data_IF_947175257000
#
_entry.id   IF_947175257000
#
_cell.length_a   1.000
_cell.length_b   1.000
_cell.length_c   1.000
_cell.angle_alpha   90.00
_cell.angle_beta   90.00
_cell.angle_gamma   90.00
#
_symmetry.space_group_name_H-M   'P 1'
#
loop_
_entity.id
_entity.type
_entity.pdbx_description
1 polymer ?
#
# COMPACT_ATOMS: atom_id res chain seq x y z
N UNK A 1 48.68 -24.23 5.51
CA UNK A 1 48.89 -25.53 5.72
C UNK A 1 48.02 -26.14 6.95
N UNK A 2 47.63 -26.98 6.88
CA UNK A 2 47.11 -27.87 8.09
C UNK A 2 47.82 -29.29 8.23
N UNK A 3 48.58 -29.66 9.21
CA UNK A 3 49.16 -30.64 9.11
C UNK A 3 48.21 -31.80 9.53
N UNK A 4 47.85 -32.76 9.28
CA UNK A 4 46.63 -34.08 9.99
C UNK A 4 47.67 -34.84 9.99
N UNK A 5 47.22 -36.13 11.26
CA UNK A 5 47.43 -37.46 10.99
C UNK A 5 46.37 -38.47 11.13
N UNK A 6 46.20 -39.31 9.84
CA UNK A 6 45.05 -40.06 10.17
C UNK A 6 45.23 -41.08 10.77
N UNK A 7 46.31 -41.89 11.39
CA UNK A 7 46.64 -42.50 11.88
C UNK A 7 46.09 -42.10 14.14
N UNK A 8 45.80 -41.25 14.07
CA UNK A 8 45.55 -40.64 15.34
C UNK A 8 44.27 -40.56 15.39
N UNK A 9 43.49 -41.00 16.51
CA UNK A 9 41.92 -40.53 16.98
C UNK A 9 41.87 -39.72 17.91
N UNK A 10 42.25 -38.20 17.57
CA UNK A 10 41.73 -37.05 18.43
C UNK A 10 40.37 -37.11 18.93
N UNK A 11 40.10 -36.71 20.19
CA UNK A 11 38.87 -36.53 20.79
C UNK A 11 38.50 -34.79 20.20
N UNK A 12 37.51 -34.52 19.55
CA UNK A 12 36.91 -33.33 18.70
C UNK A 12 35.56 -33.17 19.45
N UNK A 13 35.68 -31.69 19.68
CA UNK A 13 34.14 -31.23 20.27
C UNK A 13 33.92 -29.85 19.96
N UNK A 14 32.50 -29.37 19.48
CA UNK A 14 32.17 -27.96 19.29
C UNK A 14 31.44 -28.03 20.52
N UNK A 15 31.56 -26.20 21.49
CA UNK A 15 30.84 -26.00 21.77
C UNK A 15 30.49 -26.69 23.24
N UNK A 16 31.42 -27.87 23.51
CA UNK A 16 30.93 -29.28 24.66
C UNK A 16 30.19 -30.29 24.11
N UNK A 17 29.77 -30.46 22.48
CA UNK A 17 29.32 -31.01 21.91
C UNK A 17 30.52 -32.06 21.15
N UNK A 18 30.46 -33.26 21.81
CA UNK A 18 31.86 -34.00 20.96
C UNK A 18 31.30 -34.81 19.47
N UNK A 19 32.50 -34.51 18.23
CA UNK A 19 31.98 -35.10 17.10
C UNK A 19 32.21 -35.88 16.70
N UNK A 20 32.18 -36.86 15.80
CA UNK A 20 32.36 -37.83 15.04
C UNK A 20 33.37 -38.09 14.19
N UNK A 21 34.87 -38.39 14.44
CA UNK A 21 35.85 -38.18 13.98
C UNK A 21 36.36 -39.50 13.24
N UNK A 22 36.56 -38.96 11.80
CA UNK A 22 37.02 -39.67 10.63
C UNK A 22 38.42 -39.60 9.68
N UNK A 23 39.17 -40.21 9.63
CA UNK A 23 40.45 -39.78 9.33
C UNK A 23 41.71 -38.68 9.77
N UNK A 24 40.89 -38.51 11.22
CA UNK A 24 41.43 -37.67 11.85
C UNK A 24 40.78 -36.16 11.84
N UNK A 25 39.83 -36.53 11.60
CA UNK A 25 39.40 -35.18 11.07
C UNK A 25 37.30 -35.14 11.42
N UNK A 26 37.44 -34.20 12.15
CA UNK A 26 35.37 -33.86 12.93
C UNK A 26 34.99 -32.75 12.19
N UNK A 27 34.02 -32.88 11.45
CA UNK A 27 32.87 -32.03 10.25
C UNK A 27 31.99 -31.88 11.83
N UNK A 28 32.01 -30.50 11.69
CA UNK A 28 30.91 -29.62 12.62
C UNK A 28 29.71 -29.63 11.41
N UNK A 29 28.68 -29.76 11.65
CA UNK A 29 27.34 -28.94 10.58
C UNK A 29 26.81 -27.65 12.05
N UNK A 30 26.56 -26.47 11.19
CA UNK A 30 25.88 -25.72 12.14
C UNK A 30 24.78 -25.42 12.60
N UNK A 31 24.08 -24.73 13.27
CA UNK A 31 22.58 -24.59 13.49
C UNK A 31 21.75 -24.07 12.11
N UNK A 32 20.74 -23.64 11.95
CA UNK A 32 20.18 -23.23 10.65
C UNK A 32 19.15 -22.61 11.14
N UNK A 33 18.88 -22.15 12.37
CA UNK A 33 18.45 -21.50 13.55
C UNK A 33 18.72 -19.98 13.32
N UNK A 34 17.52 -19.18 13.22
CA UNK A 34 17.62 -17.70 13.18
C UNK A 34 18.49 -17.14 14.18
N UNK A 35 19.37 -16.38 13.75
CA UNK A 35 20.34 -16.01 15.01
C UNK A 35 21.83 -16.09 14.23
N UNK A 36 22.46 -14.94 15.38
CA UNK A 36 23.26 -14.89 15.41
C UNK A 36 24.13 -16.10 16.32
N UNK A 37 25.26 -16.59 16.12
CA UNK A 37 25.97 -18.20 16.66
C UNK A 37 27.42 -17.79 16.84
N UNK A 38 27.71 -18.56 17.76
CA UNK A 38 29.27 -18.68 18.02
C UNK A 38 29.66 -20.11 18.23
N UNK A 39 30.62 -20.54 17.62
CA UNK A 39 31.41 -22.00 17.83
C UNK A 39 33.15 -21.25 18.02
N UNK A 40 33.08 -22.21 19.45
CA UNK A 40 34.81 -22.96 19.44
C UNK A 40 35.29 -24.36 19.30
N UNK A 41 35.74 -24.45 18.90
CA UNK A 41 36.11 -26.02 18.41
C UNK A 41 37.23 -26.08 19.39
N UNK A 42 37.54 -27.69 20.31
CA UNK A 42 38.03 -27.75 20.86
C UNK A 42 38.82 -29.72 20.26
N UNK A 43 40.08 -29.24 20.10
CA UNK A 43 41.07 -30.75 19.89
C UNK A 43 41.81 -31.29 21.04
N UNK A 44 41.50 -32.56 21.39
CA UNK A 44 42.12 -33.15 22.36
C UNK A 44 43.00 -34.35 21.71
N UNK A 45 44.76 -34.01 22.29
CA UNK A 45 45.34 -35.36 21.29
C UNK A 45 45.99 -36.06 22.67
N UNK A 46 45.49 -37.37 22.58
CA UNK A 46 46.53 -38.17 23.65
C UNK A 46 48.20 -38.22 23.42
N UNK A 47 49.10 -37.39 24.26
CA UNK A 47 50.14 -37.46 23.78
C UNK A 47 51.09 -39.13 24.28
N UNK A 48 52.29 -39.31 23.66
CA UNK A 48 52.94 -41.11 23.79
C UNK A 48 53.56 -40.60 25.53
N UNK A 49 53.34 -39.46 26.24
CA UNK A 49 53.67 -39.82 27.40
C UNK A 49 52.17 -39.80 28.23
N UNK A 50 51.29 -40.45 27.79
CA UNK A 50 50.14 -40.25 28.45
C UNK A 50 49.17 -39.13 28.69
N UNK A 51 49.61 -37.97 28.63
CA UNK A 51 49.45 -36.45 29.02
C UNK A 51 48.20 -35.60 27.73
N UNK A 52 46.79 -35.30 28.16
CA UNK A 52 46.40 -34.96 27.10
C UNK A 52 46.42 -33.63 26.88
N UNK A 53 46.99 -33.19 25.62
CA UNK A 53 46.89 -31.19 25.01
C UNK A 53 45.91 -31.40 24.40
N UNK A 54 45.54 -30.30 24.73
CA UNK A 54 44.23 -29.48 24.63
C UNK A 54 44.60 -27.99 23.32
N UNK A 55 43.67 -28.25 22.17
CA UNK A 55 43.64 -27.14 21.38
C UNK A 55 42.36 -26.47 21.16
N UNK A 56 42.46 -25.29 21.35
CA UNK A 56 41.36 -24.31 20.83
C UNK A 56 41.11 -23.48 19.53
N UNK A 57 40.17 -23.55 19.03
CA UNK A 57 40.36 -22.13 18.29
C UNK A 57 40.05 -21.18 18.26
N UNK A 58 40.26 -20.03 17.86
CA UNK A 58 39.61 -18.76 18.02
C UNK A 58 38.09 -18.94 18.45
N UNK A 59 37.04 -17.85 18.60
CA UNK A 59 35.91 -17.89 18.41
C UNK A 59 35.32 -17.67 17.50
N UNK A 60 34.54 -18.51 16.67
CA UNK A 60 34.31 -17.88 15.16
C UNK A 60 32.22 -17.58 15.29
N UNK A 61 32.55 -16.48 14.73
CA UNK A 61 30.49 -16.02 14.62
C UNK A 61 30.41 -16.53 13.25
N UNK A 62 28.97 -17.08 13.08
CA UNK A 62 28.10 -16.44 11.92
C UNK A 62 27.05 -16.35 12.01
N UNK A 63 26.56 -15.94 10.90
CA UNK A 63 24.74 -15.36 11.02
C UNK A 63 23.80 -15.93 10.04
N UNK A 64 23.28 -16.84 10.61
CA UNK A 64 21.64 -17.00 9.96
C UNK A 64 20.60 -16.20 9.79
N UNK A 65 20.19 -15.89 8.24
CA UNK A 65 19.11 -14.80 8.20
C UNK A 65 17.81 -16.03 7.87
N UNK A 66 16.68 -15.32 8.48
CA UNK A 66 15.42 -15.79 7.88
C UNK A 66 15.18 -15.65 6.49
N UNK A 67 14.82 -16.92 5.55
CA UNK A 67 15.00 -17.30 4.14
C UNK A 67 13.37 -16.31 4.21
N UNK A 68 13.42 -14.77 3.49
CA UNK A 68 12.37 -14.05 2.85
C UNK A 68 11.86 -13.97 1.41
N UNK A 69 10.93 -13.65 1.25
CA UNK A 69 10.02 -13.59 -0.28
C UNK A 69 9.20 -12.82 -0.46
N UNK A 70 9.60 -11.77 -1.06
CA UNK A 70 8.64 -10.55 -1.55
C UNK A 70 8.12 -11.24 -2.74
N UNK A 71 6.90 -10.98 -2.52
CA UNK A 71 5.30 -11.11 -3.86
C UNK A 71 5.03 -9.98 -3.33
N UNK A 72 5.09 -8.96 -5.04
CA UNK A 72 4.60 -7.78 -4.46
C UNK A 72 3.21 -7.94 -6.05
N UNK A 73 2.48 -7.27 -6.04
CA UNK A 73 1.98 -7.12 -7.33
C UNK A 73 1.93 -5.90 -8.15
N UNK A 74 2.45 -6.22 -9.20
CA UNK A 74 3.20 -5.40 -10.36
C UNK A 74 2.62 -4.08 -11.10
N UNK A 75 1.25 -4.95 -11.23
CA UNK A 75 -0.22 -3.92 -11.43
C UNK A 75 -0.33 -2.90 -10.56
N UNK A 76 -0.56 -3.38 -9.31
CA UNK A 76 -1.28 -2.26 -7.81
C UNK A 76 0.05 -1.79 -7.75
N UNK A 77 1.20 -0.88 -8.17
CA UNK A 77 2.29 0.13 -8.03
C UNK A 77 1.35 1.74 -8.51
N UNK A 78 0.65 2.35 -8.28
CA UNK A 78 -0.27 3.00 -8.19
C UNK A 78 -0.88 4.56 -7.17
N UNK A 79 -0.13 4.95 -7.30
CA UNK A 79 -0.56 5.98 -6.60
C UNK A 79 -1.35 7.43 -7.52
N UNK A 80 -2.48 7.34 -6.22
CA UNK A 80 -3.64 8.65 -6.44
C UNK A 80 -3.60 10.28 -6.15
N UNK A 81 -3.58 10.97 -7.13
CA UNK A 81 -3.06 12.30 -7.28
C UNK A 81 -4.40 12.79 -5.44
N UNK A 82 -4.00 13.88 -5.25
CA UNK A 82 -5.27 14.77 -4.29
C UNK A 82 -5.16 13.89 -2.64
N UNK A 83 -4.75 12.48 -2.81
CA UNK A 83 -4.83 11.84 -1.40
C UNK A 83 -2.97 11.41 -0.78
N UNK A 84 -2.93 11.31 0.64
CA UNK A 84 -1.95 10.40 1.07
C UNK A 84 -2.01 9.03 0.67
N UNK A 85 -0.88 9.01 0.14
CA UNK A 85 -0.45 7.18 -0.46
C UNK A 85 0.44 6.53 1.20
N UNK A 86 0.01 5.80 1.88
CA UNK A 86 0.38 5.32 2.32
C UNK A 86 1.25 3.91 2.18
N UNK A 87 2.93 3.98 2.34
CA UNK A 87 3.59 3.29 1.91
C UNK A 87 4.43 2.01 3.16
N UNK A 88 4.56 1.31 2.78
CA UNK A 88 5.63 0.68 3.79
C UNK A 88 7.02 0.18 3.23
N UNK A 89 8.00 0.54 4.09
CA UNK A 89 9.13 0.36 3.20
C UNK A 89 10.43 -0.86 3.77
N UNK A 90 10.60 -1.41 3.79
CA UNK A 90 11.76 -1.98 4.71
C UNK A 90 12.90 -2.92 3.55
N UNK A 91 13.89 -2.70 4.10
CA UNK A 91 15.09 -3.41 3.39
C UNK A 91 15.84 -4.23 4.35
N UNK A 92 15.72 -5.65 3.79
CA UNK A 92 16.17 -6.35 4.49
C UNK A 92 18.02 -6.70 5.04
N UNK A 93 18.21 -6.40 6.79
CA UNK A 93 19.35 -6.59 7.41
C UNK A 93 19.87 -4.96 7.25
N UNK A 94 18.85 -4.23 7.48
CA UNK A 94 18.67 -2.92 7.37
C UNK A 94 17.70 -1.96 8.74
N UNK A 95 18.31 -1.46 9.73
CA UNK A 95 17.58 -1.39 10.82
C UNK A 95 16.61 -0.31 10.26
N UNK A 96 14.83 -0.01 10.39
CA UNK A 96 14.09 1.18 9.99
C UNK A 96 15.05 2.11 10.11
N UNK A 97 14.84 2.80 10.94
CA UNK A 97 15.69 4.20 11.54
C UNK A 97 16.59 4.60 10.71
N UNK A 98 17.63 3.53 9.69
CA UNK A 98 18.87 4.09 9.20
C UNK A 98 18.37 3.77 7.49
N UNK A 99 16.79 3.53 6.98
CA UNK A 99 16.42 4.34 6.05
C UNK A 99 15.98 5.12 5.81
N UNK A 100 16.58 5.62 4.51
CA UNK A 100 16.24 6.63 3.89
C UNK A 100 15.41 6.70 2.73
N UNK A 101 14.08 7.50 2.25
CA UNK A 101 13.60 7.35 1.56
C UNK A 101 13.29 8.60 0.39
N UNK A 102 13.47 8.69 -0.82
CA UNK A 102 13.33 9.61 -1.62
C UNK A 102 12.20 9.82 -2.78
N UNK A 103 11.28 10.57 -2.69
CA UNK A 103 10.71 10.57 -4.16
C UNK A 103 11.37 11.51 -5.44
N UNK A 104 11.29 10.46 -6.48
CA UNK A 104 11.85 10.46 -8.00
C UNK A 104 10.95 11.11 -8.68
N UNK A 105 10.87 11.90 -9.44
CA UNK A 105 10.02 12.51 -10.85
C UNK A 105 8.77 13.36 -10.32
N UNK A 106 8.83 13.99 -8.82
CA UNK A 106 7.99 14.77 -8.43
C UNK A 106 7.15 14.32 -7.25
N UNK A 107 6.47 15.48 -6.74
CA UNK A 107 5.59 14.95 -5.30
C UNK A 107 6.44 14.71 -4.26
N UNK A 108 5.97 14.41 -2.61
CA UNK A 108 7.12 14.23 -2.13
C UNK A 108 6.51 12.76 -0.98
N UNK A 109 7.29 12.36 -0.58
CA UNK A 109 7.00 11.66 0.81
C UNK A 109 7.75 11.84 2.23
N UNK A 110 7.19 11.60 3.31
CA UNK A 110 7.28 11.91 4.36
C UNK A 110 6.96 10.93 4.91
N UNK A 111 7.20 10.67 6.65
CA UNK A 111 7.23 9.67 7.37
C UNK A 111 8.48 9.02 7.48
N UNK A 112 8.52 7.62 8.83
CA UNK A 112 10.05 6.95 9.32
C UNK A 112 9.68 6.14 9.83
N UNK A 113 10.86 5.38 10.11
CA UNK A 113 10.62 3.95 10.82
C UNK A 113 9.78 3.26 9.78
N UNK A 114 10.30 3.32 9.10
CA UNK A 114 9.29 2.28 7.40
C UNK A 114 8.16 2.07 7.18
N UNK A 115 7.24 3.34 7.73
CA UNK A 115 6.06 3.83 7.77
C UNK A 115 6.28 5.05 6.30
N UNK A 116 5.61 5.87 5.55
CA UNK A 116 5.65 6.29 4.51
C UNK A 116 4.25 6.69 3.85
N UNK A 117 4.18 8.09 3.85
CA UNK A 117 3.17 8.64 3.05
C UNK A 117 3.76 9.56 1.53
N UNK A 118 3.17 9.05 0.63
CA UNK A 118 3.56 9.81 -0.67
C UNK A 118 2.27 10.40 -0.92
N UNK A 119 2.54 11.82 -1.92
CA UNK A 119 1.57 12.89 -1.87
C UNK A 119 2.59 13.17 -3.43
N UNK A 120 1.31 12.93 -4.43
CA UNK A 120 1.89 12.77 -5.82
C UNK A 120 0.38 13.93 -6.03
N UNK A 121 1.23 14.98 -7.35
CA UNK A 121 0.36 16.02 -7.84
C UNK A 121 0.43 16.12 -9.82
N UNK A 122 0.99 14.94 -10.11
CA UNK A 122 0.70 15.00 -11.74
C UNK A 122 0.88 14.03 -12.31
N UNK A 123 0.30 13.76 -13.22
CA UNK A 123 -0.16 12.25 -13.99
C UNK A 123 0.83 12.11 -13.97
N UNK A 124 1.68 10.66 -14.76
CA UNK A 124 2.89 10.36 -15.26
C UNK A 124 3.29 8.94 -14.40
N UNK A 125 4.57 8.84 -14.41
CA UNK A 125 4.89 7.83 -12.74
C UNK A 125 5.82 8.55 -12.64
N UNK A 126 6.61 7.94 -11.13
CA UNK A 126 7.29 8.28 -10.22
C UNK A 126 8.02 7.52 -9.94
N UNK A 127 9.15 7.61 -8.84
CA UNK A 127 9.82 6.56 -8.21
C UNK A 127 10.30 6.64 -7.01
N UNK A 128 10.26 5.58 -6.32
CA UNK A 128 10.69 5.78 -5.12
C UNK A 128 12.23 4.83 -4.83
N UNK A 129 12.84 5.56 -4.61
CA UNK A 129 14.13 5.46 -3.99
C UNK A 129 14.83 5.52 -2.68
N UNK A 130 15.13 4.19 -2.45
CA UNK A 130 15.61 4.00 -0.99
C UNK A 130 17.08 3.45 -1.03
N UNK A 131 17.32 4.53 0.28
CA UNK A 131 19.30 4.30 0.18
C UNK A 131 19.34 4.20 2.18
N UNK A 132 20.29 3.75 2.38
CA UNK A 132 20.80 4.14 3.99
C UNK A 132 22.17 3.90 4.38
N UNK A 133 22.30 4.57 5.56
CA UNK A 133 23.59 5.14 5.70
C UNK A 133 24.42 3.57 6.54
N UNK A 134 25.58 3.12 6.66
CA UNK A 134 26.52 1.91 6.55
C UNK A 134 27.86 2.24 6.53
N UNK A 135 27.91 2.65 7.89
CA UNK A 135 29.46 2.63 7.92
C UNK A 135 29.88 4.27 7.82
N UNK A 136 28.98 5.06 8.02
CA UNK A 136 29.14 6.62 7.08
C UNK A 136 29.28 6.28 5.59
N UNK A 137 28.77 6.28 5.23
CA UNK A 137 28.52 5.86 3.70
C UNK A 137 26.78 5.80 3.24
N UNK A 138 26.52 6.59 2.25
CA UNK A 138 25.07 6.55 1.88
C UNK A 138 24.88 5.13 0.73
N UNK A 139 24.54 4.28 0.89
CA UNK A 139 24.72 2.72 -0.08
C UNK A 139 22.71 3.09 -0.70
N UNK A 140 22.85 2.89 -1.61
CA UNK A 140 21.76 2.77 -2.52
C UNK A 140 20.86 1.30 -2.69
N UNK A 141 20.02 1.18 -2.16
CA UNK A 141 18.92 -0.03 -1.93
C UNK A 141 18.15 -0.79 -3.56
N UNK A 142 18.02 0.71 -4.21
CA UNK A 142 17.36 0.74 -5.76
C UNK A 142 16.00 1.34 -5.39
N UNK A 143 15.51 1.03 -6.65
CA UNK A 143 13.97 1.93 -6.75
C UNK A 143 12.69 1.29 -7.24
N UNK A 144 11.78 2.06 -6.67
CA UNK A 144 10.20 1.24 -7.13
C UNK A 144 9.59 2.31 -7.97
N UNK A 145 9.21 1.81 -9.25
CA UNK A 145 8.25 3.07 -10.32
C UNK A 145 6.87 2.78 -9.53
N UNK A 146 6.20 3.91 -9.54
CA UNK A 146 4.53 4.04 -9.53
C UNK A 146 3.87 4.34 -10.93
N UNK A 147 2.91 4.57 -11.48
CA UNK A 147 1.63 5.08 -11.76
C UNK A 147 1.45 5.97 -11.11
N UNK A 148 0.75 7.03 -11.54
CA UNK A 148 0.24 8.60 -11.04
C UNK A 148 -1.12 8.64 -11.64
N UNK A 149 -2.35 7.91 -10.44
CA UNK A 149 -3.30 7.73 -11.81
C UNK A 149 -4.38 9.31 -10.85
N UNK A 150 -5.38 9.85 -11.34
CA UNK A 150 -6.62 10.30 -10.73
C UNK A 150 -7.49 9.18 -9.94
N UNK A 151 -8.16 9.51 -8.66
CA UNK A 151 -8.99 9.29 -8.41
C UNK A 151 -10.27 8.82 -9.56
N UNK A 152 -10.89 7.53 -9.67
CA UNK A 152 -12.07 7.09 -10.00
C UNK A 152 -13.15 8.16 -10.28
N UNK A 153 -13.72 8.45 -11.19
CA UNK A 153 -14.89 9.31 -11.30
C UNK A 153 -16.05 8.99 -10.21
N UNK A 154 -16.62 9.75 -9.66
CA UNK A 154 -17.60 9.50 -8.97
C UNK A 154 -19.09 9.07 -10.09
N UNK A 155 -20.17 8.07 -9.06
CA UNK A 155 -21.04 8.63 -9.52
C UNK A 155 -22.46 9.23 -9.14
N UNK A 156 -23.09 10.25 -9.84
CA UNK A 156 -24.34 10.82 -9.36
C UNK A 156 -25.01 9.90 -8.77
N UNK A 157 -25.72 9.85 -7.74
CA UNK A 157 -27.02 9.29 -6.92
C UNK A 157 -27.83 10.15 -6.15
N UNK A 158 -28.80 9.92 -6.34
CA UNK A 158 -30.14 10.83 -5.59
C UNK A 158 -31.16 9.65 -4.98
N UNK A 159 -31.66 9.85 -3.61
CA UNK A 159 -32.30 8.63 -3.61
C UNK A 159 -31.56 7.17 -3.17
N UNK A 160 -30.33 7.68 -3.31
CA UNK A 160 -29.20 6.25 -3.54
C UNK A 160 -29.17 5.42 -4.71
N UNK A 161 -29.84 5.69 -5.43
CA UNK A 161 -29.67 5.45 -7.01
C UNK A 161 -29.25 6.46 -8.08
N UNK A 162 -29.18 5.74 -9.25
CA UNK A 162 -28.57 6.76 -10.57
C UNK A 162 -29.58 6.48 -11.75
N UNK A 163 -30.30 5.81 -11.35
CA UNK A 163 -31.40 5.59 -12.07
C UNK A 163 -32.91 4.64 -12.14
N UNK A 164 -33.98 4.53 -12.77
CA UNK A 164 -34.78 3.80 -12.48
C UNK A 164 -36.43 4.57 -11.93
N UNK A 165 -37.46 3.72 -11.37
CA UNK A 165 -38.50 3.90 -10.77
C UNK A 165 -37.97 4.49 -9.16
N UNK A 166 -38.64 5.34 -9.12
CA UNK A 166 -38.99 6.18 -7.38
C UNK A 166 -40.43 6.81 -7.04
N UNK A 167 -40.53 6.22 -6.31
CA UNK A 167 -42.03 6.82 -5.61
C UNK A 167 -42.01 8.10 -5.61
N UNK A 168 -43.07 8.78 -6.36
CA UNK A 168 -43.33 10.51 -6.42
C UNK A 168 -43.12 10.88 -4.72
N UNK A 169 -43.21 10.35 -3.63
CA UNK A 169 -42.65 10.62 -1.96
C UNK A 169 -41.58 10.29 -1.44
N UNK A 170 -40.79 9.37 -2.66
CA UNK A 170 -39.58 9.42 -2.00
C UNK A 170 -38.18 10.43 -3.36
N UNK A 171 -38.95 11.14 -4.12
CA UNK A 171 -38.02 11.58 -4.94
C UNK A 171 -38.56 12.88 -4.09
N UNK A 172 -39.77 13.67 -3.79
CA UNK A 172 -40.05 14.70 -3.09
C UNK A 172 -38.93 15.31 -1.73
N UNK A 173 -38.85 14.09 -0.89
CA UNK A 173 -38.35 14.09 0.56
C UNK A 173 -37.17 13.98 0.55
N UNK A 174 -36.23 13.59 -0.87
CA UNK A 174 -34.79 14.29 -1.32
C UNK A 174 -34.71 15.62 -1.44
N UNK A 175 -33.80 15.96 -0.51
CA UNK A 175 -32.92 17.57 -0.70
C UNK A 175 -31.58 17.27 -1.29
N UNK A 176 -30.93 16.57 -1.36
CA UNK A 176 -29.59 16.54 -1.82
C UNK A 176 -28.97 15.80 -3.03
N UNK A 177 -28.75 16.01 -4.16
CA UNK A 177 -27.13 15.23 -5.00
C UNK A 177 -26.38 14.67 -4.73
N UNK A 178 -25.93 13.66 -4.51
CA UNK A 178 -24.55 12.92 -3.90
C UNK A 178 -24.01 12.47 -4.74
N UNK A 179 -22.09 12.61 -5.03
CA UNK A 179 -21.55 12.26 -5.97
C UNK A 179 -20.47 10.90 -4.88
N UNK A 180 -20.65 9.88 -5.11
CA UNK A 180 -20.33 8.27 -4.87
C UNK A 180 -19.42 7.47 -5.67
N UNK A 181 -18.30 7.47 -5.04
CA UNK A 181 -17.07 6.61 -5.65
C UNK A 181 -17.86 5.21 -4.97
N UNK A 182 -18.14 4.20 -6.65
CA UNK A 182 -18.09 2.64 -5.79
C UNK A 182 -16.72 1.71 -5.81
N UNK A 183 -16.60 1.12 -4.69
CA UNK A 183 -15.37 0.02 -4.61
C UNK A 183 -14.10 0.95 -4.99
N UNK A 184 -14.31 1.63 -4.24
CA UNK A 184 -12.99 2.92 -4.04
C UNK A 184 -12.08 2.64 -2.39
N UNK A 185 -10.95 1.99 -2.56
CA UNK A 185 -10.28 1.58 -1.34
C UNK A 185 -9.40 2.75 -0.40
N UNK A 186 -9.69 3.83 -1.13
CA UNK A 186 -9.37 5.11 0.27
C UNK A 186 -10.69 5.51 0.14
N UNK A 187 -10.35 6.39 1.40
CA UNK A 187 -11.68 7.24 1.90
C UNK A 187 -11.57 8.37 1.22
N UNK A 188 -12.12 8.90 -0.01
CA UNK A 188 -12.04 9.95 -0.76
C UNK A 188 -13.67 10.24 -0.90
N UNK A 189 -13.92 11.91 -1.06
CA UNK A 189 -15.12 12.30 -1.14
C UNK A 189 -15.18 13.57 -1.83
N UNK A 190 -15.79 13.49 -2.66
CA UNK A 190 -16.50 14.23 -4.01
C UNK A 190 -17.87 15.20 -3.43
N UNK A 191 -17.49 15.87 -3.82
CA UNK A 191 -18.68 17.09 -3.72
C UNK A 191 -19.37 17.61 -5.02
N UNK A 192 -20.57 17.62 -5.26
CA UNK A 192 -21.13 18.50 -6.38
C UNK A 192 -21.24 19.75 -6.11
N UNK A 193 -20.88 20.68 -7.03
CA UNK A 193 -20.75 22.19 -7.12
C UNK A 193 -22.19 22.96 -7.87
N UNK A 194 -22.55 22.32 -8.89
CA UNK A 194 -23.52 22.47 -9.97
C UNK A 194 -24.26 21.24 -10.72
N UNK A 195 -25.46 21.46 -10.81
CA UNK A 195 -26.10 20.56 -11.60
C UNK A 195 -27.72 21.25 -12.21
N UNK A 196 -28.06 20.45 -13.07
CA UNK A 196 -29.27 21.09 -13.63
C UNK A 196 -30.50 19.74 -13.37
N UNK A 197 -32.05 20.61 -13.14
CA UNK A 197 -32.86 19.35 -12.93
C UNK A 197 -33.87 20.07 -13.73
N UNK A 198 -34.28 18.81 -14.32
CA UNK A 198 -35.23 18.58 -15.42
C UNK A 198 -36.39 18.07 -14.95
N UNK A 199 -37.53 18.45 -14.82
CA UNK A 199 -38.92 17.88 -14.65
C UNK A 199 -39.93 17.93 -16.09
N UNK A 200 -40.15 16.82 -16.31
CA UNK A 200 -41.13 16.28 -17.52
C UNK A 200 -42.39 15.44 -16.98
N UNK A 201 -43.33 16.72 -16.67
CA UNK A 201 -44.78 16.20 -16.41
C UNK A 201 -45.44 15.49 -17.48
N UNK A 202 -46.01 14.62 -17.50
CA UNK A 202 -46.87 14.06 -18.68
C UNK A 202 -47.88 14.71 -19.08
N UNK A 203 -47.74 15.04 -20.73
CA UNK A 203 -48.77 16.50 -21.30
C UNK A 203 -48.03 17.78 -20.97
N UNK A 204 -47.34 17.87 -20.39
CA UNK A 204 -46.88 19.65 -20.00
C UNK A 204 -45.06 19.57 -20.51
N UNK A 205 -44.98 21.20 -20.54
CA UNK A 205 -43.33 21.44 -20.94
C UNK A 205 -42.85 20.98 -19.93
N UNK A 206 -41.10 20.51 -20.20
CA UNK A 206 -40.11 20.65 -19.45
C UNK A 206 -39.71 21.68 -18.15
N UNK A 207 -39.78 21.79 -17.14
CA UNK A 207 -39.42 22.97 -16.21
C UNK A 207 -37.70 22.41 -16.03
N UNK A 208 -36.95 23.42 -16.60
CA UNK A 208 -35.75 23.38 -16.64
C UNK A 208 -35.17 24.23 -15.30
N UNK A 209 -34.27 23.68 -14.28
CA UNK A 209 -33.70 24.70 -13.03
C UNK A 209 -32.24 24.10 -12.82
N UNK A 210 -31.79 25.08 -12.68
CA UNK A 210 -30.11 25.13 -12.64
C UNK A 210 -30.01 25.52 -11.16
N UNK A 211 -29.11 24.59 -10.57
CA UNK A 211 -28.82 24.56 -8.88
C UNK A 211 -27.06 25.08 -8.81
N UNK A 212 -26.70 25.40 -7.90
CA UNK A 212 -25.21 25.81 -7.63
C UNK A 212 -25.54 24.88 -5.83
N UNK A 213 -24.37 23.77 -5.87
CA UNK A 213 -23.86 23.09 -4.78
C UNK A 213 -24.90 22.02 -4.99
N UNK A 214 -24.37 21.17 -3.89
CA UNK A 214 -25.29 19.61 -4.05
C UNK A 214 -26.71 19.45 -3.46
N UNK A 215 -27.24 20.45 -2.86
CA UNK A 215 -28.56 20.54 -2.57
C UNK A 215 -29.70 21.53 -3.10
N UNK A 216 -31.06 20.73 -3.46
CA UNK A 216 -31.83 20.90 -4.31
C UNK A 216 -32.34 22.43 -3.69
N UNK A 217 -32.07 23.40 -4.79
CA UNK A 217 -32.38 25.08 -4.47
C UNK A 217 -34.01 24.93 -4.06
N UNK A 218 -34.58 26.50 -3.82
CA UNK A 218 -35.86 26.24 -3.32
C UNK A 218 -36.74 26.10 -4.58
N UNK A 219 -35.95 26.94 -5.90
CA UNK A 219 -37.20 26.57 -6.87
C UNK A 219 -37.00 25.51 -7.18
N UNK A 220 -36.26 24.21 -6.95
CA UNK A 220 -36.06 22.81 -7.22
C UNK A 220 -37.36 21.95 -6.10
N UNK A 221 -36.83 22.69 -5.26
CA UNK A 221 -37.77 22.10 -4.20
C UNK A 221 -39.32 22.26 -4.44
N UNK A 222 -39.93 23.43 -4.87
CA UNK A 222 -41.13 23.68 -5.58
C UNK A 222 -41.37 22.70 -6.36
N UNK A 223 -40.88 22.92 -7.52
CA UNK A 223 -40.70 21.84 -8.80
C UNK A 223 -40.94 20.51 -8.37
N UNK A 224 -40.23 20.16 -7.98
CA UNK A 224 -40.48 18.22 -6.94
C UNK A 224 -41.37 18.43 -6.45
N UNK A 225 -42.35 18.90 -5.40
CA UNK A 225 -43.53 19.05 -4.95
C UNK A 225 -44.64 18.76 -5.87
N UNK A 226 -44.10 19.23 -7.19
CA UNK A 226 -45.27 19.09 -8.25
C UNK A 226 -45.07 17.39 -8.88
N UNK A 227 -44.36 16.83 -8.66
CA UNK A 227 -44.05 15.44 -8.99
C UNK A 227 -45.36 15.05 -8.84
N UNK A 228 -45.85 14.29 -9.88
CA UNK A 228 -46.66 13.10 -9.77
C UNK A 228 -46.18 11.87 -10.49
N UNK A 229 -47.02 9.98 -9.83
CA UNK A 229 -46.80 9.07 -10.79
C UNK A 229 -47.07 9.72 -12.45
N UNK A 230 -45.87 9.07 -13.33
CA UNK A 230 -45.52 9.32 -14.77
C UNK A 230 -44.58 10.68 -14.65
N UNK A 231 -44.30 11.39 -13.99
CA UNK A 231 -43.11 12.36 -14.61
C UNK A 231 -42.02 11.55 -14.03
N UNK A 232 -40.79 12.18 -15.63
CA UNK A 232 -39.99 11.88 -15.15
C UNK A 232 -39.04 12.99 -14.50
N UNK A 233 -37.91 13.07 -13.94
CA UNK A 233 -36.67 13.93 -13.81
C UNK A 233 -35.45 13.61 -13.59
N UNK A 234 -34.98 14.50 -14.09
CA UNK A 234 -33.68 14.23 -14.97
C UNK A 234 -32.45 15.01 -14.05
N UNK A 235 -31.29 14.72 -13.86
CA UNK A 235 -30.16 15.63 -13.21
C UNK A 235 -29.29 15.50 -14.45
N UNK A 236 -28.59 16.67 -14.81
CA UNK A 236 -27.84 16.98 -16.24
C UNK A 236 -27.22 18.08 -15.91
N UNK A 237 -26.14 17.86 -16.76
CA UNK A 237 -25.07 18.86 -16.30
C UNK A 237 -24.32 19.25 -14.85
N UNK A 238 -24.10 17.88 -14.63
CA UNK A 238 -23.48 17.54 -13.21
C UNK A 238 -22.16 18.04 -12.90
N UNK A 239 -21.58 18.83 -12.37
CA UNK A 239 -20.28 18.24 -11.96
C UNK A 239 -19.94 18.57 -10.57
N UNK A 240 -18.78 17.65 -10.18
CA UNK A 240 -17.81 17.37 -8.77
C UNK A 240 -16.37 17.81 -8.48
N UNK A 241 -16.52 18.03 -7.83
CA UNK A 241 -15.48 18.58 -6.91
C UNK A 241 -14.18 17.72 -6.33
N UNK A 242 -13.56 16.93 -6.53
CA UNK A 242 -12.57 15.55 -5.54
C UNK A 242 -11.51 16.06 -4.63
N UNK A 243 -11.04 15.61 -3.82
CA UNK A 243 -9.53 15.69 -2.82
C UNK A 243 -8.67 16.52 -3.92
N UNK A 244 -8.59 16.22 -5.53
CA UNK A 244 -7.72 16.91 -5.80
C UNK A 244 -8.09 17.82 -6.97
N UNK A 245 -8.83 18.97 -5.95
CA UNK A 245 -9.23 20.04 -6.27
C UNK A 245 -9.97 20.08 -7.97
N UNK A 246 -9.74 19.32 -8.43
CA UNK A 246 -10.30 19.13 -10.21
C UNK A 246 -11.40 18.62 -9.83
N UNK A 247 -12.61 19.54 -11.32
CA UNK A 247 -13.61 19.13 -11.48
C UNK A 247 -13.67 18.16 -12.24
N UNK A 248 -15.08 17.43 -11.83
CA UNK A 248 -15.23 16.07 -13.15
C UNK A 248 -16.93 16.73 -13.28
N UNK A 249 -17.10 16.52 -14.97
CA UNK A 249 -18.62 16.16 -15.55
C UNK A 249 -19.10 14.93 -15.36
N UNK A 250 -19.72 14.76 -14.46
CA UNK A 250 -20.78 13.28 -14.00
C UNK A 250 -21.84 12.82 -15.10
N UNK A 251 -21.99 11.53 -14.88
CA UNK A 251 -22.78 11.30 -15.76
C UNK A 251 -24.29 11.26 -15.73
N UNK A 252 -25.55 12.03 -16.52
CA UNK A 252 -26.96 12.27 -16.16
C UNK A 252 -27.05 11.29 -15.71
N UNK A 253 -28.60 11.42 -14.97
CA UNK A 253 -29.39 10.22 -14.40
C UNK A 253 -30.59 10.99 -14.32
N UNK A 254 -31.46 9.80 -14.73
CA UNK A 254 -33.10 10.06 -14.94
C UNK A 254 -33.71 9.05 -13.74
N UNK A 255 -34.53 9.45 -13.63
CA UNK A 255 -35.84 8.84 -12.93
C UNK A 255 -37.44 8.97 -13.27
N UNK A 256 -38.18 7.79 -13.42
CA UNK A 256 -39.46 7.75 -13.92
C UNK A 256 -40.02 7.80 -12.30
N UNK A 257 -41.22 8.84 -11.81
CA UNK A 257 -41.96 8.68 -10.37
C UNK A 257 -42.93 7.72 -11.26
N UNK A 258 -42.94 7.12 -9.87
CA UNK A 258 -44.48 5.50 -9.85
C UNK A 258 -45.06 6.06 -8.38
#
# INVERSE_FOLDING_TARGET
LTAYDSKLSPSVSVNGSTLPVKDGKGVYTANSAEGIHKWVGTVRVKQTDGRIKEYKTPEQTYQVARPSAVVSPVKMNVLYIGLPNPIAVSAPGIPKEKINVKMVGGGSISGSNGNYEATVNALGEVSIAVSAEINGKVQEFGSSTFRVKRIPDPKARFAGKSTGKLSAVILKNQTNLFAVLDDFVYDAKFTITRFDLIILKPRQDAVVISGNGSALTPAMKTAMNGVVPGTRVFFENIVSVGPDGSQRQLDNIAFTAN
#
